data_IF_507217513568
#
_entry.id   IF_507217513568
#
_cell.length_a   1.000
_cell.length_b   1.000
_cell.length_c   1.000
_cell.angle_alpha   90.00
_cell.angle_beta   90.00
_cell.angle_gamma   90.00
#
_symmetry.space_group_name_H-M   'P 1'
#
loop_
_entity.id
_entity.type
_entity.pdbx_description
1 polymer ?
#
# COMPACT_ATOMS: atom_id res chain seq x y z
N UNK A 1 -5.17 11.73 13.64
CA UNK A 1 -5.12 11.48 12.18
C UNK A 1 -4.69 11.92 11.52
N UNK A 2 -4.13 10.82 10.36
CA UNK A 2 -3.11 11.18 9.42
C UNK A 2 -3.05 10.79 7.86
N UNK A 3 -3.08 11.25 6.78
CA UNK A 3 -2.81 11.04 5.89
C UNK A 3 -1.48 10.39 5.08
N UNK A 4 -1.30 9.86 4.40
CA UNK A 4 0.67 9.04 4.37
C UNK A 4 0.17 9.35 3.04
N UNK A 5 1.55 9.36 1.69
CA UNK A 5 1.62 9.32 0.15
C UNK A 5 3.13 8.84 0.37
N UNK A 6 2.72 7.33 -0.15
CA UNK A 6 3.37 6.30 -0.18
C UNK A 6 3.82 5.70 -1.60
N UNK A 7 5.52 5.69 -2.00
CA UNK A 7 5.86 5.22 -3.24
C UNK A 7 6.32 3.69 -2.92
N UNK A 8 5.62 2.50 -3.52
CA UNK A 8 6.22 1.24 -3.61
C UNK A 8 7.08 1.23 -4.55
N UNK A 9 8.53 0.74 -4.47
CA UNK A 9 9.40 -0.25 -5.75
C UNK A 9 9.33 -1.89 -5.51
N UNK A 10 10.43 -2.21 -6.60
CA UNK A 10 10.10 -4.10 -6.64
C UNK A 10 9.08 -4.31 -7.44
N UNK A 11 9.02 -5.52 -7.18
CA UNK A 11 8.15 -6.48 -7.61
C UNK A 11 7.00 -6.68 -6.73
N UNK A 12 6.15 -5.41 -7.83
CA UNK A 12 4.43 -5.12 -7.35
C UNK A 12 3.47 -4.70 -8.31
N UNK A 13 3.74 -5.17 -9.41
CA UNK A 13 2.99 -5.34 -10.61
C UNK A 13 2.74 -6.66 -11.06
N UNK A 14 1.29 -6.88 -10.98
CA UNK A 14 0.67 -8.45 -11.93
C UNK A 14 1.50 -9.13 -10.36
N UNK A 15 0.88 -9.07 -9.24
CA UNK A 15 1.17 -9.63 -8.03
C UNK A 15 -0.30 -9.51 -6.97
N UNK A 16 -1.15 -8.90 -7.75
CA UNK A 16 -1.99 -8.41 -7.21
C UNK A 16 -2.70 -7.41 -6.06
N UNK A 17 -1.36 -6.58 -5.81
CA UNK A 17 -0.98 -5.53 -4.77
C UNK A 17 -1.67 -4.59 -4.69
N UNK A 18 -2.98 -3.60 -5.84
CA UNK A 18 -3.62 -2.50 -6.02
C UNK A 18 -4.70 -3.68 -5.09
N UNK A 19 -5.66 -5.18 -4.99
CA UNK A 19 -6.08 -5.72 -4.62
C UNK A 19 -6.49 -5.77 -3.16
N UNK A 20 -4.43 -6.15 -2.72
CA UNK A 20 -4.43 -6.52 -1.67
C UNK A 20 -4.21 -5.36 -0.52
N UNK A 21 -3.87 -4.35 -1.33
CA UNK A 21 -3.54 -2.83 -0.70
C UNK A 21 -4.99 -2.21 0.12
N UNK A 22 -6.17 -2.76 -1.36
CA UNK A 22 -7.65 -2.36 -1.01
C UNK A 22 -8.28 -2.60 0.44
N UNK A 23 -7.86 -4.55 0.17
CA UNK A 23 -8.59 -5.03 1.10
C UNK A 23 -7.79 -5.21 2.51
N UNK A 24 -6.92 -4.81 3.07
CA UNK A 24 -6.17 -4.26 3.89
C UNK A 24 -6.21 -2.74 4.40
N UNK A 25 -6.56 -2.03 4.01
CA UNK A 25 -6.95 -0.56 4.00
C UNK A 25 -8.30 -0.46 4.55
N UNK A 26 -9.38 -1.60 4.10
CA UNK A 26 -10.78 -1.67 4.02
C UNK A 26 -10.82 -2.50 6.04
N UNK A 27 -9.97 -3.24 6.22
CA UNK A 27 -9.97 -4.33 7.33
C UNK A 27 -9.10 -3.44 8.44
N UNK A 28 -8.39 -2.39 8.12
CA UNK A 28 -8.42 -1.18 9.32
C UNK A 28 -8.96 0.30 8.90
N UNK A 29 -10.13 0.16 7.99
CA UNK A 29 -10.76 1.76 8.40
C UNK A 29 -10.30 2.55 7.97
N UNK A 30 -9.28 2.45 6.91
CA UNK A 30 -8.45 3.36 6.15
C UNK A 30 -9.38 4.13 4.42
N UNK A 31 -9.40 5.37 4.49
CA UNK A 31 -9.65 5.56 3.27
C UNK A 31 -8.13 6.48 2.07
N UNK A 32 -8.49 6.33 0.94
CA UNK A 32 -7.81 6.88 0.33
C UNK A 32 -7.81 6.17 -1.14
N UNK A 33 -6.39 6.25 -2.09
CA UNK A 33 -6.54 5.69 -3.00
C UNK A 33 -4.57 4.77 -3.97
N UNK A 34 -5.16 4.00 -4.62
CA UNK A 34 -3.86 3.41 -5.08
C UNK A 34 -3.70 2.76 -6.54
N UNK A 35 -2.75 3.02 -7.38
CA UNK A 35 -2.55 2.86 -8.71
C UNK A 35 -1.31 2.64 -9.25
N UNK A 36 -0.63 1.82 -10.37
CA UNK A 36 0.08 1.47 -10.34
C UNK A 36 0.66 2.79 -11.75
N UNK A 37 1.81 2.95 -11.44
CA UNK A 37 2.64 3.81 -12.48
C UNK A 37 3.37 2.92 -13.46
N UNK A 38 3.19 3.78 -14.35
CA UNK A 38 4.04 3.61 -16.01
C UNK A 38 5.47 2.88 -15.61
N UNK A 39 5.97 3.56 -14.33
CA UNK A 39 7.88 3.26 -14.53
C UNK A 39 7.94 1.88 -13.37
N UNK A 40 6.54 0.78 -13.11
CA UNK A 40 6.37 -0.30 -12.62
C UNK A 40 6.20 -0.29 -11.19
N UNK A 41 6.50 1.42 -10.40
CA UNK A 41 6.08 1.63 -8.93
C UNK A 41 4.34 1.40 -8.59
N UNK A 42 3.80 1.01 -7.88
CA UNK A 42 2.89 1.29 -7.05
C UNK A 42 2.94 2.58 -6.36
N UNK A 43 1.87 3.39 -6.15
CA UNK A 43 1.40 4.90 -5.71
C UNK A 43 0.33 4.27 -4.86
N UNK A 44 0.56 4.97 -3.34
CA UNK A 44 -1.05 5.10 -2.69
C UNK A 44 -1.19 6.21 -1.66
N UNK A 45 -2.33 6.46 -1.40
CA UNK A 45 -2.50 7.60 -0.26
C UNK A 45 -3.76 6.70 0.74
N UNK A 46 -2.97 6.78 2.35
CA UNK A 46 -3.91 6.29 3.36
C UNK A 46 -4.35 7.54 4.31
N UNK A 47 -5.74 7.25 4.75
CA UNK A 47 -6.10 8.74 5.55
C UNK A 47 -6.51 7.80 6.58
N UNK A 48 -6.01 7.98 7.89
CA UNK A 48 -7.01 7.69 8.81
C UNK A 48 -6.92 7.73 9.83
N UNK A 49 -6.83 6.85 11.31
CA UNK A 49 -5.92 7.00 12.73
C UNK A 49 -4.64 6.57 12.33
N UNK A 50 -3.93 7.08 13.35
CA UNK A 50 -2.49 7.61 13.37
C UNK A 50 -2.02 5.73 13.61
N UNK A 51 -2.67 4.91 14.41
CA UNK A 51 -2.15 3.70 14.55
C UNK A 51 -2.25 2.39 13.68
N UNK A 52 -3.57 2.95 12.52
CA UNK A 52 -3.90 2.31 11.68
C UNK A 52 -3.22 2.59 10.39
N UNK A 53 -2.77 4.12 10.32
CA UNK A 53 -1.97 4.19 8.70
C UNK A 53 -0.52 3.80 9.29
N UNK A 54 0.00 3.24 10.49
CA UNK A 54 1.25 3.14 11.03
C UNK A 54 1.23 1.50 10.66
N UNK A 55 0.34 1.04 11.00
CA UNK A 55 -0.11 -0.95 10.50
C UNK A 55 -0.16 -1.32 8.79
N UNK A 56 -1.10 -0.26 8.09
CA UNK A 56 -1.14 0.21 6.81
C UNK A 56 0.37 -0.04 6.23
N UNK A 57 1.19 1.22 6.47
CA UNK A 57 2.19 1.32 6.40
C UNK A 57 3.67 0.25 6.71
N UNK A 58 3.53 -0.44 8.04
CA UNK A 58 4.47 -1.74 7.70
C UNK A 58 3.67 -2.84 6.95
N UNK A 59 2.54 -2.92 7.04
CA UNK A 59 2.21 -4.01 5.86
C UNK A 59 2.74 -3.65 4.34
N UNK A 60 2.86 -2.47 4.20
CA UNK A 60 3.13 -1.88 2.41
C UNK A 60 5.12 -2.58 2.40
N UNK A 61 5.94 -2.59 3.99
CA UNK A 61 6.69 -3.53 3.31
C UNK A 61 6.92 -4.69 3.28
N UNK A 62 5.52 -5.22 3.27
CA UNK A 62 5.71 -6.90 2.90
C UNK A 62 4.79 -6.69 1.95
N UNK A 63 3.79 -6.30 1.72
CA UNK A 63 2.78 -6.56 0.17
C UNK A 63 2.35 -8.03 0.51
N UNK A 64 1.38 -8.70 -1.07
CA UNK A 64 1.06 -9.48 -0.83
C UNK A 64 1.77 -11.00 -1.22
N UNK A 65 1.66 -12.02 -0.95
CA UNK A 65 2.55 -13.06 -1.41
C UNK A 65 3.61 -13.02 -2.59
N UNK A 66 2.83 -12.95 -3.31
CA UNK A 66 3.46 -13.34 -4.87
C UNK A 66 4.58 -12.07 -4.85
N UNK A 67 4.98 -10.61 -4.31
CA UNK A 67 5.26 -9.34 -4.20
C UNK A 67 6.97 -9.82 -3.16
N UNK A 68 7.45 -8.49 -4.05
CA UNK A 68 8.64 -9.07 -3.29
C UNK A 68 9.52 -6.99 -3.45
N UNK A 69 8.75 -6.40 -2.22
CA UNK A 69 9.18 -4.94 -2.23
C UNK A 69 11.13 -4.60 -2.31
N UNK A 70 11.39 -3.55 -2.46
CA UNK A 70 12.62 -3.30 -2.14
C UNK A 70 12.38 -1.89 -1.45
N UNK A 71 11.53 -1.15 -1.99
CA UNK A 71 11.76 0.32 -1.35
C UNK A 71 9.43 0.48 -0.80
N UNK A 72 10.03 1.76 0.06
CA UNK A 72 8.96 2.11 0.33
C UNK A 72 9.34 3.43 0.78
#
# INVERSE_FOLDING_TARGET
MKRIHVLISGKVQGVFFRAEIQRAAMDLNLTGWVRNLPDGRVETVFEGEDTNVDKMLAWCHHGPPAARVQEV
#
